data_IF_361332067378
#
_entry.id   IF_361332067378
#
_cell.length_a   1.000
_cell.length_b   1.000
_cell.length_c   1.000
_cell.angle_alpha   90.00
_cell.angle_beta   90.00
_cell.angle_gamma   90.00
#
_symmetry.space_group_name_H-M   'P 1'
#
loop_
_entity.id
_entity.type
_entity.pdbx_description
1 polymer ?
#
# COMPACT_ATOMS: atom_id res chain seq x y z
N UNK A 1 1.58 -12.99 11.25
CA UNK A 1 0.53 -14.07 10.75
C UNK A 1 1.24 -15.33 10.10
N UNK A 2 1.83 -15.23 9.15
CA UNK A 2 2.84 -16.08 8.21
C UNK A 2 3.67 -16.51 10.07
N UNK A 3 3.92 -16.13 10.62
CA UNK A 3 5.76 -16.61 11.63
C UNK A 3 4.52 -17.23 12.82
N UNK A 4 3.68 -16.81 13.44
CA UNK A 4 2.50 -17.24 13.98
C UNK A 4 1.72 -18.42 14.00
N UNK A 5 1.60 -18.54 12.67
CA UNK A 5 0.65 -20.36 12.36
C UNK A 5 -0.57 -19.85 12.13
N UNK A 6 -1.15 -18.43 12.68
CA UNK A 6 -2.37 -18.11 13.17
C UNK A 6 -2.64 -17.47 11.79
N UNK A 7 -4.07 -18.08 10.94
CA UNK A 7 -4.87 -16.92 9.85
C UNK A 7 -4.29 -18.00 8.67
N UNK A 8 -3.96 -18.89 8.72
CA UNK A 8 -4.31 -20.24 7.45
C UNK A 8 -3.39 -19.25 6.13
N UNK A 9 -2.55 -18.03 6.19
CA UNK A 9 -2.04 -18.37 5.09
C UNK A 9 -1.14 -18.94 4.58
N UNK A 10 -0.27 -19.22 5.16
CA UNK A 10 0.70 -20.10 5.03
C UNK A 10 0.60 -21.55 5.29
N UNK A 11 0.32 -22.56 4.96
CA UNK A 11 0.06 -23.40 4.86
C UNK A 11 0.57 -24.71 5.35
N UNK A 12 2.13 -24.84 4.62
CA UNK A 12 3.31 -25.74 4.22
C UNK A 12 4.40 -25.22 4.90
N UNK A 13 5.24 -25.91 6.15
CA UNK A 13 6.46 -25.68 6.76
C UNK A 13 7.65 -26.94 6.29
N UNK A 14 8.73 -26.28 6.49
CA UNK A 14 9.37 -24.56 6.53
C UNK A 14 9.08 -23.76 5.35
N UNK A 15 8.99 -22.66 5.68
CA UNK A 15 8.67 -21.40 4.82
C UNK A 15 9.66 -19.97 4.99
N UNK A 16 9.64 -19.26 3.67
CA UNK A 16 10.14 -17.97 4.21
C UNK A 16 9.09 -16.85 3.71
N UNK A 17 8.70 -16.10 4.92
CA UNK A 17 7.99 -15.16 4.40
C UNK A 17 8.33 -13.68 3.80
N UNK A 18 7.78 -12.96 3.69
CA UNK A 18 8.31 -11.99 3.10
C UNK A 18 7.45 -11.65 1.71
N UNK A 19 6.48 -10.77 0.65
CA UNK A 19 5.44 -10.80 0.12
C UNK A 19 6.32 -9.79 -0.66
N UNK A 20 7.26 -9.37 -0.38
CA UNK A 20 7.98 -8.31 -1.05
C UNK A 20 9.45 -8.52 -1.56
N UNK A 21 10.13 -8.26 -2.45
CA UNK A 21 11.78 -7.91 -2.29
C UNK A 21 11.88 -6.90 -3.39
N UNK A 22 13.46 -6.41 -3.59
CA UNK A 22 14.08 -5.95 -4.48
C UNK A 22 15.58 -6.53 -3.83
N UNK A 23 16.38 -6.48 -5.40
CA UNK A 23 17.39 -7.42 -5.29
C UNK A 23 18.38 -7.06 -6.81
N UNK A 24 19.20 -7.49 -6.66
CA UNK A 24 20.47 -7.45 -8.35
C UNK A 24 19.67 -9.35 -8.94
N UNK A 25 19.96 -9.35 -10.28
CA UNK A 25 19.77 -10.72 -10.43
C UNK A 25 21.36 -11.53 -10.11
N UNK A 26 21.45 -12.72 -10.12
CA UNK A 26 22.73 -13.57 -9.90
C UNK A 26 22.82 -14.12 -11.25
N UNK A 27 21.61 -15.34 -11.26
CA UNK A 27 21.60 -16.08 -12.58
C UNK A 27 20.18 -15.65 -13.40
N UNK A 28 19.98 -16.00 -14.79
CA UNK A 28 18.60 -15.85 -15.35
C UNK A 28 18.59 -16.79 -16.31
N UNK A 29 17.94 -17.51 -17.04
CA UNK A 29 17.64 -18.74 -17.87
C UNK A 29 16.95 -17.61 -19.08
N UNK A 30 15.88 -16.42 -18.49
CA UNK A 30 15.46 -15.55 -18.91
C UNK A 30 16.40 -14.18 -20.20
N UNK A 31 15.88 -14.61 -21.06
CA UNK A 31 16.80 -13.09 -22.17
C UNK A 31 16.36 -11.98 -21.42
N UNK A 32 15.08 -11.80 -21.03
CA UNK A 32 15.33 -10.23 -20.19
C UNK A 32 15.74 -9.28 -19.23
N UNK A 33 16.39 -10.67 -18.75
CA UNK A 33 17.57 -10.05 -17.11
C UNK A 33 18.63 -10.93 -17.40
N UNK A 34 19.93 -9.84 -16.92
CA UNK A 34 21.28 -10.24 -17.19
C UNK A 34 21.74 -10.51 -15.55
N UNK A 35 22.65 -10.86 -15.13
CA UNK A 35 23.67 -10.85 -13.93
C UNK A 35 23.41 -9.40 -13.54
N UNK A 36 22.63 -9.03 -12.50
CA UNK A 36 23.20 -7.52 -12.30
C UNK A 36 22.18 -6.64 -12.29
N UNK A 37 21.08 -6.93 -13.07
CA UNK A 37 20.29 -6.19 -13.19
C UNK A 37 19.21 -6.11 -11.88
N UNK A 38 18.81 -5.03 -11.75
CA UNK A 38 17.81 -4.68 -10.55
C UNK A 38 16.44 -4.77 -10.83
N UNK A 39 15.70 -5.43 -10.05
CA UNK A 39 14.47 -6.11 -10.15
C UNK A 39 13.42 -5.59 -8.88
N UNK A 40 12.73 -5.86 -8.79
CA UNK A 40 11.71 -6.04 -7.98
C UNK A 40 10.29 -6.61 -7.88
N UNK A 41 10.09 -7.29 -7.31
CA UNK A 41 8.73 -8.23 -7.25
C UNK A 41 7.75 -7.80 -6.06
N UNK A 42 6.52 -7.72 -6.53
CA UNK A 42 5.65 -7.45 -5.32
C UNK A 42 4.32 -8.66 -5.97
N UNK A 43 3.13 -9.01 -4.47
CA UNK A 43 2.30 -9.90 -4.97
C UNK A 43 2.68 -11.30 -5.45
N UNK A 44 2.02 -12.18 -6.33
CA UNK A 44 2.01 -13.60 -7.03
C UNK A 44 2.18 -14.43 -5.80
N UNK A 45 1.26 -14.32 -4.66
CA UNK A 45 1.46 -14.95 -3.32
C UNK A 45 2.63 -15.40 -2.87
N UNK A 46 3.82 -14.48 -3.53
CA UNK A 46 5.39 -14.93 -2.86
C UNK A 46 4.85 -14.71 -1.25
N UNK A 47 6.12 -15.53 -0.56
CA UNK A 47 5.60 -15.40 0.96
C UNK A 47 4.46 -16.15 1.44
N UNK A 48 3.46 -16.56 0.95
CA UNK A 48 2.47 -17.49 1.16
C UNK A 48 2.24 -18.45 0.96
N UNK A 49 2.31 -18.93 -0.35
CA UNK A 49 2.61 -19.97 -1.44
C UNK A 49 4.11 -20.28 -1.52
N UNK A 50 4.93 -19.18 -2.22
CA UNK A 50 6.23 -19.34 -2.72
C UNK A 50 6.83 -18.76 -1.32
N UNK A 51 8.17 -19.14 -1.11
CA UNK A 51 9.66 -18.82 -0.77
C UNK A 51 9.39 -17.46 -0.52
N UNK A 52 9.18 -16.68 0.67
CA UNK A 52 9.30 -14.98 0.37
C UNK A 52 10.36 -14.66 0.22
N UNK A 53 10.67 -13.17 0.59
CA UNK A 53 12.04 -12.54 -0.04
C UNK A 53 12.47 -12.26 1.27
N UNK A 54 12.17 -12.47 2.62
CA UNK A 54 13.12 -12.73 3.87
C UNK A 54 13.76 -13.84 4.10
N UNK A 55 15.13 -13.65 2.48
CA UNK A 55 16.01 -14.38 2.22
C UNK A 55 17.26 -13.79 1.62
N UNK A 56 18.22 -13.77 1.73
CA UNK A 56 19.24 -13.56 1.10
C UNK A 56 19.57 -13.25 -0.64
N UNK A 57 19.20 -15.05 -0.94
CA UNK A 57 18.67 -15.26 -2.52
C UNK A 57 17.28 -15.89 -2.47
N UNK A 58 16.96 -15.45 -3.44
CA UNK A 58 15.39 -15.73 -3.76
C UNK A 58 15.53 -16.26 -5.14
N UNK A 59 14.39 -17.30 -5.83
CA UNK A 59 14.48 -18.01 -6.77
C UNK A 59 13.09 -18.06 -7.33
N UNK A 60 12.46 -17.07 -8.65
CA UNK A 60 11.30 -16.80 -8.66
C UNK A 60 10.97 -17.22 -10.15
N UNK A 61 9.76 -17.08 -10.48
CA UNK A 61 9.67 -16.79 -12.20
C UNK A 61 10.37 -15.61 -12.89
N UNK A 62 10.91 -15.54 -13.92
CA UNK A 62 10.56 -13.99 -14.27
C UNK A 62 9.84 -12.95 -14.93
N UNK A 63 8.48 -13.59 -15.29
CA UNK A 63 7.39 -13.02 -15.19
C UNK A 63 6.72 -12.61 -14.18
N UNK A 64 7.19 -12.84 -12.78
CA UNK A 64 7.43 -12.12 -11.31
C UNK A 64 7.82 -10.78 -11.44
N UNK A 65 8.68 -10.60 -12.12
CA UNK A 65 9.96 -9.70 -11.74
C UNK A 65 9.67 -8.23 -13.08
N UNK A 66 9.48 -7.01 -12.31
CA UNK A 66 9.68 -5.57 -13.12
C UNK A 66 11.38 -5.41 -12.48
N UNK A 67 11.77 -4.75 -13.95
CA UNK A 67 12.79 -3.87 -13.80
C UNK A 67 12.88 -3.05 -12.88
N UNK A 68 13.60 -2.52 -12.19
CA UNK A 68 13.58 -1.30 -11.04
C UNK A 68 13.55 -0.17 -11.52
N UNK A 69 12.83 1.28 -11.50
CA UNK A 69 12.81 2.23 -12.15
C UNK A 69 13.64 2.58 -11.46
N UNK A 70 14.66 3.57 -13.16
CA UNK A 70 15.54 4.43 -12.68
C UNK A 70 15.35 5.55 -11.52
N UNK A 71 16.02 6.28 -10.73
CA UNK A 71 16.43 6.96 -9.44
C UNK A 71 15.76 6.12 -8.23
N UNK A 72 15.18 4.66 -8.17
CA UNK A 72 15.21 4.37 -6.95
C UNK A 72 15.97 3.24 -6.87
N UNK A 73 16.26 2.97 -5.42
CA UNK A 73 17.24 2.40 -5.16
C UNK A 73 16.17 0.82 -4.41
N UNK A 74 16.86 -0.16 -4.55
CA UNK A 74 16.57 -1.50 -3.64
C UNK A 74 15.95 -1.23 -2.50
N UNK A 75 16.16 -0.29 -1.43
CA UNK A 75 15.49 -0.19 -0.06
C UNK A 75 14.49 0.89 -0.20
N UNK A 76 14.50 1.85 -1.29
CA UNK A 76 13.19 2.78 -1.59
C UNK A 76 12.37 1.72 -2.03
N UNK A 77 12.48 1.01 -2.85
CA UNK A 77 11.27 -0.38 -3.81
C UNK A 77 10.81 -0.73 -2.25
N UNK A 78 11.33 -1.59 -1.49
CA UNK A 78 10.71 -2.37 -0.67
C UNK A 78 10.59 -1.30 0.45
N UNK A 79 10.80 0.32 0.62
CA UNK A 79 9.74 0.93 1.69
C UNK A 79 8.19 1.33 0.67
N UNK A 80 8.24 1.03 -0.72
CA UNK A 80 7.03 1.43 -1.53
C UNK A 80 6.40 -0.31 -1.31
N UNK A 81 6.86 -1.16 -1.69
CA UNK A 81 6.15 -2.53 -1.59
C UNK A 81 4.82 -2.87 -1.71
N UNK A 82 3.85 -3.89 -1.67
CA UNK A 82 2.77 -3.92 -1.94
C UNK A 82 1.58 -2.75 -1.33
N UNK A 83 1.97 -2.47 -0.24
CA UNK A 83 1.36 -1.27 0.16
C UNK A 83 1.06 0.04 -0.48
N UNK A 84 2.70 0.20 -1.26
CA UNK A 84 2.37 1.66 -2.00
C UNK A 84 1.61 1.21 -3.33
N UNK A 85 1.89 -0.45 -4.10
CA UNK A 85 1.41 -0.83 -5.06
C UNK A 85 -0.65 -0.21 -5.04
N UNK A 86 -0.53 -0.90 -3.61
CA UNK A 86 -1.85 -0.93 -3.47
C UNK A 86 -2.79 0.54 -3.34
N UNK A 87 -1.86 1.45 -2.76
CA UNK A 87 -2.37 2.71 -2.52
C UNK A 87 -2.37 3.46 -4.30
N UNK A 88 -1.21 3.12 -4.92
CA UNK A 88 -1.64 4.01 -6.11
C UNK A 88 -2.54 3.71 -7.02
N UNK A 89 -2.99 2.18 -6.89
CA UNK A 89 -4.18 1.32 -7.67
C UNK A 89 -5.36 2.26 -7.06
N UNK A 90 -5.56 2.20 -5.87
CA UNK A 90 -6.64 3.00 -5.24
C UNK A 90 -7.08 4.41 -6.10
N UNK A 91 -5.97 5.13 -6.14
CA UNK A 91 -5.91 6.87 -6.48
C UNK A 91 -5.96 6.71 -7.98
N UNK A 92 -5.31 5.83 -8.74
CA UNK A 92 -5.42 5.66 -9.99
C UNK A 92 -7.10 5.06 -10.65
N UNK A 93 -7.81 4.58 -9.27
CA UNK A 93 -9.05 3.96 -10.05
C UNK A 93 -10.31 5.12 -9.48
N UNK A 94 -9.75 6.29 -8.40
CA UNK A 94 -10.56 7.41 -8.02
C UNK A 94 -10.34 8.27 -9.61
N UNK A 95 -9.16 8.47 -10.25
CA UNK A 95 -8.84 9.42 -11.48
C UNK A 95 -9.46 8.85 -12.72
N UNK A 96 -9.70 7.55 -12.95
CA UNK A 96 -10.69 6.35 -13.91
C UNK A 96 -11.81 6.81 -13.73
N UNK A 97 -12.41 7.17 -12.74
CA UNK A 97 -13.62 7.28 -11.99
C UNK A 97 -14.02 8.25 -12.45
N UNK A 98 -12.95 9.25 -12.39
CA UNK A 98 -13.44 11.29 -13.21
C UNK A 98 -13.56 11.72 -11.98
N UNK A 99 -13.13 11.12 -10.27
CA UNK A 99 -13.01 11.99 -9.33
C UNK A 99 -11.85 13.09 -10.07
N UNK A 100 -12.15 14.70 -9.44
CA UNK A 100 -10.98 15.55 -9.71
C UNK A 100 -11.02 16.25 -8.66
N UNK A 101 -9.89 17.30 -8.34
CA UNK A 101 -9.28 17.99 -7.36
C UNK A 101 -10.64 18.93 -6.99
N UNK A 102 -11.27 19.24 -7.51
CA UNK A 102 -12.35 20.63 -7.07
C UNK A 102 -13.55 19.68 -6.78
N UNK A 103 -13.57 18.27 -7.00
CA UNK A 103 -14.84 17.74 -6.58
C UNK A 103 -15.22 17.64 -4.58
N UNK A 104 -13.67 18.27 -4.39
CA UNK A 104 -14.39 18.13 -2.72
C UNK A 104 -12.92 16.99 -2.19
N UNK A 105 -12.63 16.98 -1.03
CA UNK A 105 -11.63 16.23 -0.41
C UNK A 105 -11.84 14.48 -0.09
N UNK A 106 -10.75 13.52 -0.24
CA UNK A 106 -10.96 12.46 -0.68
C UNK A 106 -10.22 11.94 1.22
N UNK A 107 -11.35 11.20 1.30
CA UNK A 107 -11.26 10.70 2.75
C UNK A 107 -10.08 9.20 2.51
N UNK A 108 -9.62 9.25 3.61
CA UNK A 108 -8.36 8.02 3.75
C UNK A 108 -8.45 7.39 5.14
N UNK A 109 -9.00 6.04 5.05
CA UNK A 109 -9.18 5.28 6.59
C UNK A 109 -8.02 4.51 6.78
N UNK A 110 -7.50 4.49 7.91
CA UNK A 110 -6.73 3.79 8.18
C UNK A 110 -5.16 4.26 7.98
N UNK A 111 -5.19 5.77 8.00
CA UNK A 111 -4.40 6.63 7.46
C UNK A 111 -2.91 6.62 8.09
N UNK A 112 -2.72 5.96 9.47
CA UNK A 112 -1.36 5.45 9.78
C UNK A 112 -1.02 4.52 9.42
N UNK A 113 -1.27 3.48 8.18
CA UNK A 113 -1.02 2.20 7.86
C UNK A 113 -0.04 2.19 7.00
N UNK A 114 0.36 1.37 6.54
CA UNK A 114 1.39 1.21 5.57
C UNK A 114 0.17 2.12 3.86
N UNK A 115 -0.76 1.13 3.62
CA UNK A 115 -1.14 1.79 2.57
C UNK A 115 -1.78 3.28 2.49
N UNK A 116 -2.38 3.52 4.28
CA UNK A 116 -3.12 4.91 3.95
C UNK A 116 -2.14 5.94 4.08
N UNK A 117 -0.95 5.73 4.70
CA UNK A 117 0.14 6.93 4.62
C UNK A 117 0.67 7.01 3.19
N UNK A 118 0.75 6.26 2.56
CA UNK A 118 1.67 5.85 1.25
C UNK A 118 -0.10 6.88 0.35
N UNK A 119 -1.19 6.42 0.04
CA UNK A 119 -2.41 6.57 0.11
C UNK A 119 -2.23 8.68 0.06
N UNK A 120 -2.23 8.72 0.92
CA UNK A 120 -2.41 10.45 1.47
C UNK A 120 -1.29 11.00 1.63
N UNK A 121 -0.14 10.09 1.28
CA UNK A 121 1.57 11.40 0.47
C UNK A 121 1.05 11.62 -1.46
N UNK A 122 0.58 10.09 -1.83
CA UNK A 122 -0.61 10.45 -3.08
C UNK A 122 -0.92 11.21 -3.72
N UNK A 123 -2.09 11.36 -3.21
CA UNK A 123 -3.31 12.42 -3.10
C UNK A 123 -3.06 13.60 -2.70
N UNK A 124 -2.52 14.05 -2.08
CA UNK A 124 -1.83 15.07 -1.77
C UNK A 124 -0.39 15.99 -2.78
N UNK A 125 -0.02 14.92 -2.88
CA UNK A 125 0.83 15.16 -4.27
C UNK A 125 0.16 15.49 -5.63
N UNK A 126 -1.05 14.85 -5.68
CA UNK A 126 -1.69 14.72 -7.15
C UNK A 126 -2.37 16.10 -6.52
N UNK A 127 -2.41 16.77 -5.36
CA UNK A 127 -3.12 18.18 -5.36
C UNK A 127 -4.91 17.79 -4.63
N UNK A 128 -4.66 16.99 -4.56
CA UNK A 128 -6.46 16.57 -3.64
C UNK A 128 -5.94 17.15 -2.13
N UNK A 129 -7.32 17.53 -1.67
CA UNK A 129 -7.37 18.01 -0.31
C UNK A 129 -7.56 16.39 0.28
N UNK A 130 -6.85 16.36 1.56
CA UNK A 130 -7.06 14.68 1.74
C UNK A 130 -7.32 14.73 3.63
N UNK A 131 -8.53 14.47 3.81
CA UNK A 131 -9.34 13.76 5.41
C UNK A 131 -8.60 12.45 5.38
N UNK A 132 -7.45 12.35 6.46
CA UNK A 132 -6.34 11.78 6.97
C UNK A 132 -7.54 10.76 8.08
N UNK A 133 -7.95 9.32 8.32
CA UNK A 133 -9.09 9.29 9.37
C UNK A 133 -7.60 8.11 10.07
N UNK A 134 -7.58 8.24 11.32
CA UNK A 134 -6.84 7.43 12.53
C UNK A 134 -7.53 7.24 13.91
N UNK A 135 -6.93 6.36 14.23
CA UNK A 135 -7.76 6.26 15.84
C UNK A 135 -6.40 6.10 16.60
N UNK A 136 -5.11 6.32 16.09
CA UNK A 136 -4.35 6.72 16.81
C UNK A 136 -3.61 8.32 16.28
N UNK A 137 -3.67 8.84 17.97
CA UNK A 137 -3.66 10.44 17.97
C UNK A 137 -2.01 10.88 17.78
N UNK A 138 -1.09 9.82 18.03
CA UNK A 138 0.18 10.38 17.77
C UNK A 138 0.63 10.17 16.44
N UNK A 139 0.38 9.77 15.41
CA UNK A 139 0.37 9.78 14.23
C UNK A 139 -0.25 11.07 13.39
N UNK A 140 -0.70 11.60 14.04
CA UNK A 140 -1.34 12.94 13.68
C UNK A 140 -0.18 14.11 12.79
N UNK A 141 0.68 14.31 13.48
CA UNK A 141 1.85 15.46 13.21
C UNK A 141 2.34 14.36 11.66
N UNK A 142 2.95 13.09 11.87
CA UNK A 142 3.12 12.32 10.68
C UNK A 142 2.18 12.41 9.21
N UNK A 143 0.92 11.93 9.67
CA UNK A 143 0.09 12.47 8.51
C UNK A 143 -0.35 13.69 7.77
N UNK A 144 -0.14 14.59 8.68
CA UNK A 144 -0.05 16.23 8.56
C UNK A 144 1.35 16.19 7.40
N UNK A 145 2.60 16.11 7.87
CA UNK A 145 3.59 15.83 7.49
C UNK A 145 3.68 14.81 5.70
N UNK A 146 2.84 14.28 5.23
CA UNK A 146 2.19 13.47 4.17
C UNK A 146 1.73 14.21 3.51
N UNK A 147 0.74 15.33 4.11
CA UNK A 147 -0.15 16.10 3.13
C UNK A 147 -1.76 16.22 3.52
N UNK A 148 -1.88 15.24 4.35
CA UNK A 148 -3.30 15.39 4.91
C UNK A 148 -4.03 16.84 5.44
N UNK A 149 -4.23 17.48 5.00
CA UNK A 149 -5.36 18.98 4.99
C UNK A 149 -6.09 18.90 6.49
N UNK A 150 -6.56 17.73 6.62
CA UNK A 150 -7.93 17.06 8.02
C UNK A 150 -7.03 16.15 8.58
N UNK A 151 -6.78 15.76 9.86
CA UNK A 151 -6.67 14.63 10.51
C UNK A 151 -8.09 14.34 11.34
N UNK A 152 -9.21 13.04 11.08
CA UNK A 152 -10.18 12.70 12.12
C UNK A 152 -9.29 11.76 12.53
N UNK A 153 -10.14 11.88 14.23
CA UNK A 153 -10.28 10.26 14.96
C UNK A 153 -11.35 9.58 14.47
N UNK A 154 -10.76 8.40 13.91
CA UNK A 154 -11.96 7.34 13.85
C UNK A 154 -13.01 7.39 14.58
N UNK A 155 -12.68 7.38 15.71
CA UNK A 155 -14.21 7.59 16.79
C UNK A 155 -15.26 8.46 16.92
N UNK A 156 -14.74 9.92 16.67
CA UNK A 156 -15.49 10.68 16.13
C UNK A 156 -16.28 10.64 14.94
N UNK A 157 -16.29 9.70 13.41
CA UNK A 157 -17.32 8.77 12.95
C UNK A 157 -17.69 8.45 12.83
N UNK A 158 -18.08 7.20 13.91
CA UNK A 158 -18.79 6.47 14.66
C UNK A 158 -19.92 7.09 15.74
N UNK A 159 -19.23 8.46 16.19
CA UNK A 159 -20.37 8.80 16.99
C UNK A 159 -21.85 9.74 16.55
N UNK A 160 -21.61 10.00 15.11
CA UNK A 160 -22.72 10.65 14.54
C UNK A 160 -23.83 9.84 14.48
N UNK A 161 -25.03 10.90 14.60
CA UNK A 161 -26.43 10.67 14.77
C UNK A 161 -26.88 9.96 13.46
N UNK A 162 -27.43 8.87 13.46
CA UNK A 162 -27.43 7.51 12.51
C UNK A 162 -28.86 8.22 11.44
N UNK A 163 -28.45 9.35 11.22
CA UNK A 163 -29.59 10.08 9.74
C UNK A 163 -29.18 9.39 9.04
N UNK A 164 -30.88 8.53 8.24
CA UNK A 164 -30.98 7.48 6.91
C UNK A 164 -29.97 7.83 5.82
N UNK A 165 -29.72 9.32 5.95
CA UNK A 165 -29.46 9.95 4.56
C UNK A 165 -27.91 11.40 5.46
N UNK A 166 -27.02 11.63 5.26
CA UNK A 166 -26.20 12.69 5.32
C UNK A 166 -25.93 13.28 4.19
N UNK A 167 -25.44 14.93 4.32
CA UNK A 167 -25.40 15.36 3.09
C UNK A 167 -23.66 14.49 2.75
N UNK A 168 -23.61 14.84 1.17
CA UNK A 168 -22.21 14.31 1.12
C UNK A 168 -20.90 15.35 1.63
N UNK A 169 -20.05 14.71 2.05
CA UNK A 169 -18.58 15.15 2.59
C UNK A 169 -17.57 14.79 1.67
N UNK A 170 -17.34 14.17 1.10
CA UNK A 170 -16.02 13.56 0.43
C UNK A 170 -16.43 12.89 -1.38
N UNK A 171 -15.48 13.81 -1.82
CA UNK A 171 -15.67 13.03 -3.56
C UNK A 171 -15.48 11.75 -3.59
N UNK A 172 -14.47 11.79 -2.83
CA UNK A 172 -14.01 9.87 -3.09
C UNK A 172 -13.67 9.13 -1.55
N UNK A 173 -13.15 8.09 -1.48
CA UNK A 173 -12.79 7.49 -0.22
C UNK A 173 -11.48 6.29 -0.89
N UNK A 174 -10.24 6.19 -0.08
CA UNK A 174 -9.22 4.87 -0.17
C UNK A 174 -9.74 4.61 1.56
N UNK A 175 -10.23 3.16 1.34
CA UNK A 175 -10.63 2.68 2.28
C UNK A 175 -9.87 1.37 2.61
N UNK A 176 -9.14 1.30 3.22
CA UNK A 176 -7.83 0.24 4.05
C UNK A 176 -8.61 -0.12 5.40
N UNK A 177 -9.19 -0.26 6.13
CA UNK A 177 -10.00 -0.70 6.94
C UNK A 177 -10.82 -1.92 6.66
N UNK A 178 -11.62 -1.43 6.24
CA UNK A 178 -12.63 -2.50 5.55
C UNK A 178 -14.40 -2.12 6.78
N UNK A 179 -15.23 -3.28 6.28
CA UNK A 179 -16.03 -3.87 7.48
C UNK A 179 -16.84 -2.49 8.42
N UNK A 180 -17.37 -2.95 9.43
CA UNK A 180 -17.80 -1.70 10.54
C UNK A 180 -16.35 -0.36 10.81
N UNK A 181 -16.37 0.44 10.42
CA UNK A 181 -15.87 1.59 11.12
C UNK A 181 -17.02 2.25 11.89
#
# INVERSE_FOLDING_TARGET
>A
LCLGGKGGLVRNYPHIPGIDFSGKVVESKDPRYAPGDKVVLTGWRVGEIWWGGYAQYARVKADWLVPLPDGLTCQQAMAIGTAGVTAMLSVLALERHGVAVEDGPILVTGAGGGVGSVATAVLAAAGFEVAAVTGRPDVATYLQTLGAATVIDRDSLMDGDSKPLMSEQWAGCVDSVGSQM
#
